data_IF_887426710601
#
_entry.id   IF_887426710601
#
_cell.length_a   1.000
_cell.length_b   1.000
_cell.length_c   1.000
_cell.angle_alpha   90.00
_cell.angle_beta   90.00
_cell.angle_gamma   90.00
#
_symmetry.space_group_name_H-M   'P 1'
#
loop_
_entity.id
_entity.type
_entity.pdbx_description
1 polymer ?
#
# COMPACT_ATOMS: atom_id res chain seq x y z
N UNK A 1 2.86 16.08 17.03
CA UNK A 1 3.21 15.68 15.39
C UNK A 1 3.97 16.80 15.06
N UNK A 2 3.71 17.83 15.26
CA UNK A 2 5.00 19.14 14.98
C UNK A 2 6.05 19.17 15.32
N UNK A 3 5.69 18.80 17.22
CA UNK A 3 7.23 18.86 17.94
C UNK A 3 8.12 17.34 16.60
N UNK A 4 7.38 16.61 16.11
CA UNK A 4 8.41 15.51 16.38
C UNK A 4 8.60 15.21 14.75
N UNK A 5 8.25 16.24 14.31
CA UNK A 5 7.96 16.56 12.18
C UNK A 5 8.96 18.06 11.96
N UNK A 6 8.59 18.70 13.16
CA UNK A 6 9.21 19.82 12.48
C UNK A 6 8.26 20.86 11.09
N UNK A 7 7.39 19.81 11.06
CA UNK A 7 6.13 20.53 10.42
C UNK A 7 4.78 21.13 10.90
N UNK A 8 4.30 22.12 10.09
CA UNK A 8 2.75 22.32 10.52
C UNK A 8 1.86 21.48 10.73
N UNK A 9 1.21 21.25 11.64
CA UNK A 9 -0.11 20.18 11.34
C UNK A 9 -1.70 20.49 12.10
N UNK A 10 -1.20 21.78 12.72
CA UNK A 10 -3.07 22.19 13.03
C UNK A 10 -3.04 23.51 12.96
N UNK A 11 -3.87 23.69 11.52
CA UNK A 11 -4.31 24.39 10.79
C UNK A 11 -5.97 24.04 9.90
N UNK A 12 -6.31 24.86 9.48
CA UNK A 12 -7.50 23.99 8.65
C UNK A 12 -7.27 24.42 6.87
N UNK A 13 -7.51 23.76 6.09
CA UNK A 13 -7.39 23.57 4.65
C UNK A 13 -8.18 23.56 4.02
N UNK A 14 -8.50 23.80 2.59
CA UNK A 14 -9.43 23.76 2.10
C UNK A 14 -9.27 22.25 1.45
N UNK A 15 -10.10 21.14 1.09
CA UNK A 15 -9.87 19.95 0.46
C UNK A 15 -11.34 20.05 -0.29
N UNK A 16 -11.20 19.45 -1.51
CA UNK A 16 -12.21 19.19 -2.84
C UNK A 16 -13.36 18.18 -2.34
N UNK A 17 -13.04 16.99 -1.47
CA UNK A 17 -13.72 15.86 -1.59
C UNK A 17 -14.64 16.28 0.03
N UNK A 18 -14.57 17.30 0.43
CA UNK A 18 -15.47 17.95 1.59
C UNK A 18 -16.42 18.66 1.02
N UNK A 19 -17.81 18.43 1.39
CA UNK A 19 -19.02 19.24 1.11
C UNK A 19 -19.73 19.40 2.15
N UNK A 20 -20.90 20.25 2.13
CA UNK A 20 -21.31 21.19 3.01
C UNK A 20 -23.12 20.49 3.07
N UNK A 21 -23.14 19.31 2.04
CA UNK A 21 -24.50 18.55 1.63
C UNK A 21 -25.06 17.86 3.14
N UNK A 22 -23.64 17.21 3.75
CA UNK A 22 -23.88 16.27 4.90
C UNK A 22 -22.63 16.60 5.78
N UNK A 23 -23.21 16.31 7.12
CA UNK A 23 -22.35 16.68 8.51
C UNK A 23 -21.88 18.47 8.54
N UNK A 24 -21.05 18.40 9.15
CA UNK A 24 -20.88 19.91 9.21
C UNK A 24 -19.62 20.76 8.75
N UNK A 25 -19.48 20.20 7.53
CA UNK A 25 -18.14 20.99 6.44
C UNK A 25 -16.99 21.07 6.72
N UNK A 26 -16.81 20.18 8.10
CA UNK A 26 -15.37 19.89 8.19
C UNK A 26 -14.90 18.75 8.95
N UNK A 27 -13.77 18.13 8.29
CA UNK A 27 -13.43 16.99 8.15
C UNK A 27 -12.21 16.64 8.95
N UNK A 28 -11.66 15.87 9.88
CA UNK A 28 -10.56 15.66 11.14
C UNK A 28 -9.48 14.77 9.91
N UNK A 29 -8.40 15.48 9.79
CA UNK A 29 -7.69 14.80 8.18
C UNK A 29 -6.91 13.66 9.14
N UNK A 30 -6.30 12.60 8.87
CA UNK A 30 -5.39 11.65 9.27
C UNK A 30 -4.88 11.10 7.94
N UNK A 31 -3.33 11.78 7.63
CA UNK A 31 -2.77 11.85 6.39
C UNK A 31 -2.45 10.05 6.16
N UNK A 32 -2.23 9.35 7.32
CA UNK A 32 -1.72 7.95 7.25
C UNK A 32 -2.60 7.07 7.24
N UNK A 33 -4.11 7.47 7.38
CA UNK A 33 -5.15 6.46 7.53
C UNK A 33 -6.34 6.97 7.18
N UNK A 34 -6.47 7.79 5.34
CA UNK A 34 -7.00 7.69 4.51
C UNK A 34 -6.36 7.98 3.70
N UNK A 35 -7.28 7.68 2.15
CA UNK A 35 -6.71 7.77 0.57
C UNK A 35 -6.77 9.21 0.59
N UNK A 36 -7.89 9.88 0.84
CA UNK A 36 -8.21 11.57 0.52
C UNK A 36 -7.35 12.40 1.32
N UNK A 37 -7.65 11.91 2.72
CA UNK A 37 -6.73 12.49 3.75
C UNK A 37 -4.99 12.40 3.20
N UNK A 38 -4.40 11.09 2.73
CA UNK A 38 -3.01 11.26 2.09
C UNK A 38 -2.62 11.92 0.86
N UNK A 39 -3.31 12.28 -0.02
CA UNK A 39 -3.30 12.70 -1.15
C UNK A 39 -3.43 14.14 -0.77
N UNK A 40 -4.34 15.01 0.05
CA UNK A 40 -3.95 15.90 0.41
C UNK A 40 -2.66 16.27 0.99
N UNK A 41 -2.50 15.38 2.12
CA UNK A 41 -1.46 15.68 2.74
C UNK A 41 -0.31 15.87 1.97
N UNK A 42 -0.36 15.17 0.43
CA UNK A 42 1.01 15.10 -0.19
C UNK A 42 0.58 16.31 -0.69
N UNK A 43 -0.41 16.79 -1.22
CA UNK A 43 -0.26 17.95 -1.91
C UNK A 43 0.30 19.52 -0.96
N UNK A 44 -0.18 19.34 0.52
CA UNK A 44 -0.06 20.55 1.22
C UNK A 44 1.11 20.32 1.99
N UNK A 45 1.60 19.34 2.00
CA UNK A 45 3.44 18.96 2.51
C UNK A 45 2.83 18.94 4.20
N UNK A 46 2.06 18.23 4.71
CA UNK A 46 1.48 17.60 5.48
C UNK A 46 2.10 16.32 6.17
N UNK A 47 2.61 16.14 7.98
CA UNK A 47 3.48 15.47 8.22
C UNK A 47 2.99 13.91 8.09
N UNK A 48 3.88 12.96 7.57
CA UNK A 48 3.90 11.46 7.27
C UNK A 48 3.95 10.53 8.66
N UNK A 49 3.02 10.46 9.67
CA UNK A 49 3.38 10.04 10.45
C UNK A 49 2.03 9.06 11.41
N UNK A 50 3.08 8.22 11.80
CA UNK A 50 2.34 6.97 12.44
C UNK A 50 1.48 7.02 13.95
N UNK A 51 0.55 7.13 14.20
CA UNK A 51 0.17 7.50 15.32
C UNK A 51 -0.09 6.31 16.34
N UNK A 52 -0.50 5.45 15.02
CA UNK A 52 -1.24 3.55 15.37
C UNK A 52 0.45 3.07 15.28
N UNK A 53 0.37 1.99 15.65
CA UNK A 53 1.53 0.85 15.29
C UNK A 53 -0.17 -0.10 13.84
N UNK A 54 1.50 -1.51 13.35
CA UNK A 54 0.71 -1.99 12.77
C UNK A 54 -0.38 -2.77 13.35
N UNK A 55 -0.49 -3.19 14.87
CA UNK A 55 -1.24 -3.74 15.23
C UNK A 55 -2.55 -3.21 15.75
N UNK A 56 -2.56 -2.02 15.44
CA UNK A 56 -3.56 -1.00 15.72
C UNK A 56 -3.67 -0.85 16.99
N UNK A 57 -2.65 -0.08 17.52
CA UNK A 57 -2.45 0.20 18.90
C UNK A 57 -1.76 1.65 19.03
N UNK A 58 -2.20 2.86 19.36
CA UNK A 58 -2.18 4.10 19.77
C UNK A 58 -0.11 4.06 20.09
N UNK A 59 0.96 4.65 19.72
CA UNK A 59 2.12 4.69 19.94
C UNK A 59 2.78 5.02 20.75
N UNK A 60 3.87 5.49 21.78
CA UNK A 60 4.31 6.20 22.54
C UNK A 60 4.16 7.22 22.00
N UNK A 61 3.90 8.45 21.54
CA UNK A 61 4.03 9.39 20.91
C UNK A 61 2.66 10.16 20.62
N UNK A 62 1.28 9.03 21.24
CA UNK A 62 0.26 9.97 21.64
C UNK A 62 -0.29 9.22 23.05
N UNK A 63 0.87 10.16 23.85
CA UNK A 63 1.09 9.73 25.42
C UNK A 63 -0.45 9.68 26.31
N UNK A 64 -1.77 10.01 25.89
CA UNK A 64 -3.03 10.39 26.55
C UNK A 64 -3.72 8.88 26.07
N UNK A 65 -3.33 8.11 24.87
CA UNK A 65 -3.24 7.18 24.67
C UNK A 65 -2.45 5.89 24.51
N UNK A 66 -1.60 6.15 24.52
CA UNK A 66 -0.23 4.87 24.38
C UNK A 66 -0.88 3.51 24.90
N UNK A 67 -0.54 2.77 24.12
CA UNK A 67 -1.17 0.82 24.09
C UNK A 67 -2.87 0.78 24.13
N UNK A 68 -3.44 1.94 23.95
CA UNK A 68 -4.97 1.44 23.70
C UNK A 68 -5.33 1.16 22.12
N UNK A 69 -6.00 0.50 22.18
CA UNK A 69 -6.96 -0.12 20.46
C UNK A 69 -7.11 0.88 20.14
N UNK A 70 -6.93 1.37 18.91
CA UNK A 70 -7.97 2.57 18.31
C UNK A 70 -9.53 2.42 18.00
N UNK A 71 -9.79 1.00 18.00
CA UNK A 71 -11.22 0.75 17.68
C UNK A 71 -11.99 0.88 18.87
N UNK A 72 -11.63 1.16 20.01
CA UNK A 72 -11.91 0.74 21.42
C UNK A 72 -11.93 2.29 22.47
N UNK A 73 -11.36 3.24 21.65
CA UNK A 73 -10.60 4.51 22.34
C UNK A 73 -11.79 5.41 22.32
N UNK A 74 -13.05 5.46 21.22
CA UNK A 74 -14.14 6.24 20.77
C UNK A 74 -14.38 6.95 21.98
N UNK A 75 -14.50 6.08 23.33
CA UNK A 75 -15.99 6.84 24.35
C UNK A 75 -14.81 7.69 25.21
N UNK A 76 -13.45 7.46 25.57
CA UNK A 76 -12.54 7.93 25.89
C UNK A 76 -12.14 9.37 25.14
N UNK A 77 -12.39 9.33 24.09
CA UNK A 77 -12.00 10.43 23.14
C UNK A 77 -13.08 11.21 23.30
N UNK A 78 -14.71 11.12 23.59
CA UNK A 78 -15.74 11.85 23.76
C UNK A 78 -15.61 12.19 25.10
N UNK A 79 -15.39 11.57 25.95
CA UNK A 79 -14.70 12.16 27.42
C UNK A 79 -14.08 12.98 28.05
N UNK A 80 -12.69 12.95 27.47
CA UNK A 80 -11.63 14.15 27.20
C UNK A 80 -12.03 15.38 26.56
N UNK A 81 -12.79 15.09 25.33
CA UNK A 81 -13.15 16.12 24.70
C UNK A 81 -14.49 16.92 25.43
N UNK A 82 -15.24 16.56 25.99
CA UNK A 82 -16.57 17.14 27.50
C UNK A 82 -15.77 17.72 28.31
N UNK A 83 -14.75 16.81 29.08
CA UNK A 83 -14.28 17.31 30.03
C UNK A 83 -13.27 18.43 29.93
N UNK A 84 -12.64 18.83 28.44
CA UNK A 84 -11.61 19.54 27.94
C UNK A 84 -12.60 20.79 27.85
N UNK A 85 -14.17 20.79 27.48
CA UNK A 85 -14.99 22.03 26.81
C UNK A 85 -15.07 22.08 25.76
N UNK A 86 -14.31 21.32 24.63
CA UNK A 86 -14.43 21.22 23.00
C UNK A 86 -15.02 19.96 22.63
N UNK A 87 -15.71 19.67 23.40
CA UNK A 87 -17.10 18.63 22.59
C UNK A 87 -18.14 19.34 22.30
N UNK A 88 -18.44 19.52 20.75
CA UNK A 88 -19.79 20.01 20.11
C UNK A 88 -20.84 19.50 20.25
N UNK A 89 -20.93 18.24 19.74
CA UNK A 89 -21.79 17.41 19.64
C UNK A 89 -21.39 15.80 19.31
N UNK A 90 -22.27 14.89 19.81
CA UNK A 90 -22.01 13.51 19.33
C UNK A 90 -23.11 12.88 18.57
N UNK A 91 -23.29 12.03 17.69
CA UNK A 91 -24.46 11.48 16.87
C UNK A 91 -23.47 10.18 16.62
N UNK A 92 -24.68 8.87 16.72
CA UNK A 92 -24.53 7.89 16.13
C UNK A 92 -24.65 7.68 14.17
N UNK A 93 -23.66 7.73 13.41
CA UNK A 93 -23.54 7.43 12.32
C UNK A 93 -23.17 5.30 11.74
N UNK A 94 -24.03 5.47 11.02
CA UNK A 94 -24.46 4.11 10.28
C UNK A 94 -23.88 4.05 8.40
N UNK A 95 -22.83 3.66 8.57
CA UNK A 95 -22.18 3.51 7.54
C UNK A 95 -21.83 2.22 6.94
N UNK A 96 -20.90 2.12 5.68
CA UNK A 96 -20.68 1.07 4.85
C UNK A 96 -19.34 0.57 5.57
N UNK A 97 -18.94 -0.27 6.11
CA UNK A 97 -17.13 -0.25 6.54
C UNK A 97 -16.74 -1.72 6.04
N UNK A 98 -15.30 -1.80 5.97
CA UNK A 98 -14.90 -2.90 5.24
C UNK A 98 -14.15 -4.07 6.67
N UNK A 99 -14.17 -4.93 6.44
CA UNK A 99 -14.25 -6.15 7.64
C UNK A 99 -13.14 -7.54 6.93
N UNK A 100 -12.44 -7.79 7.07
CA UNK A 100 -11.44 -9.13 7.44
C UNK A 100 -12.27 -10.27 7.11
N UNK A 101 -12.25 -10.62 5.49
CA UNK A 101 -12.80 -11.38 5.02
C UNK A 101 -12.64 -12.97 5.99
N UNK A 102 -11.65 -13.36 6.67
CA UNK A 102 -11.01 -14.31 7.51
C UNK A 102 -11.75 -14.78 8.83
N UNK A 103 -11.37 -13.56 9.87
CA UNK A 103 -11.62 -13.19 11.52
C UNK A 103 -13.04 -12.08 11.32
N UNK A 104 -13.71 -11.28 10.15
CA UNK A 104 -14.77 -10.29 10.49
C UNK A 104 -14.37 -9.37 11.29
N UNK A 105 -12.98 -9.18 11.74
CA UNK A 105 -12.64 -7.84 12.09
C UNK A 105 -12.67 -6.35 11.23
N UNK A 106 -12.79 -5.75 12.07
CA UNK A 106 -13.13 -4.29 11.21
C UNK A 106 -11.81 -3.92 10.70
N UNK A 107 -11.36 -3.57 9.30
CA UNK A 107 -10.16 -3.25 8.76
C UNK A 107 -9.45 -1.74 9.22
N UNK A 108 -8.51 -1.52 9.19
CA UNK A 108 -7.71 0.06 9.43
C UNK A 108 -7.17 0.32 8.44
N UNK A 109 -7.59 1.61 7.94
CA UNK A 109 -7.10 2.10 6.16
C UNK A 109 -5.53 2.24 7.39
N UNK A 110 -3.95 2.23 6.48
CA UNK A 110 -2.87 2.59 7.20
C UNK A 110 -1.73 2.38 5.62
N UNK A 111 -1.46 3.54 5.91
CA UNK A 111 -0.48 3.70 4.48
C UNK A 111 0.74 3.08 5.23
N UNK A 112 1.17 2.11 4.09
CA UNK A 112 2.25 1.29 3.60
C UNK A 112 2.92 1.57 2.67
N UNK A 113 4.42 1.77 2.79
CA UNK A 113 5.23 1.59 1.66
C UNK A 113 4.56 -0.31 0.94
N UNK A 114 4.95 0.27 -0.25
CA UNK A 114 4.15 -1.52 -1.17
C UNK A 114 5.49 -1.01 -2.91
N UNK A 115 5.50 -2.39 -3.58
CA UNK A 115 5.97 -2.03 -4.59
C UNK A 115 4.73 -2.00 -5.61
N UNK A 116 4.82 -1.18 -7.06
CA UNK A 116 4.01 -1.11 -7.68
C UNK A 116 4.17 -1.19 -8.85
N UNK A 117 3.37 -1.81 -9.99
CA UNK A 117 3.74 -1.91 -11.40
C UNK A 117 3.12 -0.50 -11.95
N UNK A 118 3.58 0.21 -12.22
CA UNK A 118 2.92 0.89 -13.29
C UNK A 118 2.05 0.86 -14.38
N UNK A 119 1.00 0.11 -14.06
CA UNK A 119 0.24 -0.40 -15.21
C UNK A 119 -0.30 1.33 -15.70
N UNK A 120 -0.23 2.33 -15.06
CA UNK A 120 -1.29 3.75 -16.27
C UNK A 120 -1.06 3.57 -17.20
N UNK A 121 0.98 3.77 -17.20
CA UNK A 121 1.87 3.77 -18.30
C UNK A 121 1.23 2.67 -19.68
N UNK A 122 0.24 1.61 -19.38
CA UNK A 122 0.06 1.05 -20.20
C UNK A 122 -1.31 1.25 -20.67
N UNK A 123 -1.72 2.12 -19.95
CA UNK A 123 -3.20 2.23 -19.92
C UNK A 123 -3.75 2.49 -21.46
N UNK A 124 -3.36 3.49 -22.28
CA UNK A 124 -3.49 3.71 -23.63
C UNK A 124 -3.56 2.02 -24.24
N UNK A 125 -2.62 1.48 -24.44
CA UNK A 125 -2.36 0.41 -24.68
C UNK A 125 -3.19 -1.00 -24.32
N UNK A 126 -4.12 -1.20 -23.06
CA UNK A 126 -4.46 -1.85 -22.74
C UNK A 126 -5.71 -1.46 -23.68
N UNK A 127 -6.28 -0.23 -23.77
CA UNK A 127 -7.45 0.16 -23.91
C UNK A 127 -7.40 -0.28 -25.40
N UNK A 128 -6.68 0.09 -26.52
CA UNK A 128 -6.51 -0.42 -27.55
C UNK A 128 -6.51 -1.78 -27.99
N UNK A 129 -5.93 -2.78 -27.10
CA UNK A 129 -6.30 -4.35 -27.06
C UNK A 129 -7.48 -4.70 -26.65
N UNK A 130 -8.47 -4.02 -26.03
CA UNK A 130 -9.26 -4.65 -25.88
C UNK A 130 -10.73 -3.96 -26.87
N UNK A 131 -9.98 -2.91 -27.21
CA UNK A 131 -11.21 -2.74 -29.01
C UNK A 131 -11.19 -4.00 -29.54
N UNK A 132 -9.82 -4.79 -29.89
CA UNK A 132 -9.78 -5.88 -30.74
C UNK A 132 -10.89 -7.13 -30.20
N UNK A 133 -10.87 -7.07 -28.85
CA UNK A 133 -11.54 -8.27 -28.36
C UNK A 133 -12.68 -7.99 -28.63
N UNK A 134 -13.30 -9.71 -29.13
CA UNK A 134 -14.64 -10.06 -29.59
C UNK A 134 -15.44 -9.99 -27.94
N UNK A 135 -16.24 -9.50 -27.87
CA UNK A 135 -16.83 -9.57 -26.46
C UNK A 135 -18.21 -10.42 -26.37
N UNK A 136 -18.69 -11.09 -25.61
CA UNK A 136 -20.08 -11.56 -25.68
C UNK A 136 -20.78 -11.84 -24.35
N UNK A 137 -21.46 -11.25 -23.88
CA UNK A 137 -22.25 -9.28 -24.53
C UNK A 137 -21.53 -8.59 -24.87
N UNK A 138 -21.34 -7.63 -25.89
CA UNK A 138 -20.51 -6.93 -26.37
C UNK A 138 -20.06 -5.20 -24.97
N UNK A 139 -21.34 -5.07 -24.94
CA UNK A 139 -21.33 -4.27 -23.90
C UNK A 139 -20.33 -4.45 -22.46
N UNK A 140 -20.11 -5.59 -22.24
CA UNK A 140 -19.05 -5.98 -21.32
C UNK A 140 -17.60 -5.28 -21.70
N UNK A 141 -17.28 -5.45 -22.56
CA UNK A 141 -15.79 -5.13 -23.31
C UNK A 141 -15.77 -3.09 -23.21
N UNK A 142 -16.89 -2.86 -23.57
CA UNK A 142 -17.26 -1.19 -23.49
C UNK A 142 -17.52 -0.70 -22.26
N UNK A 143 -18.27 -1.34 -21.55
CA UNK A 143 -19.06 -0.60 -19.95
C UNK A 143 -18.19 -1.25 -19.13
N UNK A 144 -18.24 -2.08 -19.25
CA UNK A 144 -17.77 -2.84 -17.49
C UNK A 144 -16.19 -2.56 -17.85
N UNK A 145 -15.59 -3.14 -18.87
CA UNK A 145 -14.12 -3.94 -18.35
C UNK A 145 -13.11 -2.39 -19.25
N UNK A 146 -14.09 -2.29 -20.44
CA UNK A 146 -13.19 -0.50 -20.57
C UNK A 146 -13.33 0.49 -19.61
N UNK A 147 -14.50 1.05 -18.74
CA UNK A 147 -14.31 1.71 -17.65
C UNK A 147 -13.28 1.44 -16.60
N UNK A 148 -13.36 -0.06 -16.20
CA UNK A 148 -12.07 -0.70 -15.28
C UNK A 148 -10.94 -0.03 -15.93
N UNK A 149 -10.49 -0.65 -17.04
CA UNK A 149 -9.12 -0.23 -18.00
C UNK A 149 -8.95 2.11 -17.96
N UNK A 150 -9.80 2.36 -18.04
CA UNK A 150 -10.15 3.99 -18.11
C UNK A 150 -9.59 4.47 -16.71
N UNK A 151 -10.35 3.20 -15.81
CA UNK A 151 -10.14 3.82 -14.48
C UNK A 151 -8.83 3.38 -13.68
N UNK A 152 -8.10 2.38 -14.47
CA UNK A 152 -6.73 2.11 -14.33
C UNK A 152 -5.88 2.78 -13.24
N UNK A 153 -5.83 2.16 -12.24
CA UNK A 153 -4.33 2.61 -11.13
C UNK A 153 -3.36 2.24 -11.16
N UNK A 154 -2.14 2.23 -10.82
CA UNK A 154 -0.80 1.31 -10.57
C UNK A 154 -0.99 0.75 -9.87
N UNK A 155 -0.49 -0.69 -9.95
CA UNK A 155 -1.37 -1.91 -9.13
C UNK A 155 -0.07 -2.69 -7.75
N UNK A 156 -0.53 -2.05 -6.86
CA UNK A 156 0.36 -2.52 -5.86
C UNK A 156 0.35 -4.10 -6.19
N UNK A 157 1.37 -4.40 -6.28
CA UNK A 157 1.96 -6.23 -6.32
C UNK A 157 2.62 -6.68 -5.24
N UNK A 158 3.11 -5.92 -4.40
CA UNK A 158 3.33 -6.60 -2.93
C UNK A 158 2.76 -7.18 -1.68
N UNK A 159 2.41 -8.08 -1.40
CA UNK A 159 1.85 -8.43 0.14
C UNK A 159 3.04 -8.99 1.09
N UNK A 160 2.51 -9.11 2.17
CA UNK A 160 3.40 -8.98 3.48
C UNK A 160 2.59 -9.94 3.64
N UNK A 161 3.17 -11.08 3.26
CA UNK A 161 2.80 -12.90 3.75
C UNK A 161 3.87 -13.61 3.48
N UNK A 162 4.05 -14.51 4.03
CA UNK A 162 4.91 -15.71 4.51
C UNK A 162 5.19 -16.22 3.43
N UNK A 163 4.10 -17.33 2.57
CA UNK A 163 3.76 -18.41 1.80
C UNK A 163 3.19 -16.99 0.05
N UNK A 164 3.66 -17.33 -0.71
CA UNK A 164 3.40 -16.96 -2.11
C UNK A 164 4.66 -17.05 -2.81
N UNK A 165 4.80 -16.41 -4.31
CA UNK A 165 5.90 -15.86 -5.14
C UNK A 165 6.79 -15.21 -4.66
N UNK A 166 8.34 -15.27 -4.25
CA UNK A 166 8.86 -14.36 -3.38
C UNK A 166 9.20 -13.16 -4.40
N UNK A 167 9.14 -12.19 -3.61
CA UNK A 167 9.34 -10.71 -4.74
C UNK A 167 10.51 -10.90 -5.23
N UNK A 168 10.94 -11.47 -6.74
CA UNK A 168 12.39 -11.04 -7.20
C UNK A 168 13.52 -10.01 -7.10
N UNK A 169 13.15 -8.97 -6.31
CA UNK A 169 13.88 -7.62 -6.44
C UNK A 169 14.64 -7.60 -5.12
N UNK A 170 16.20 -7.33 -5.29
CA UNK A 170 16.95 -7.08 -4.28
C UNK A 170 17.33 -5.79 -4.46
N UNK A 171 17.31 -5.11 -3.15
CA UNK A 171 17.80 -3.69 -2.77
C UNK A 171 19.12 -3.47 -1.93
N UNK A 172 19.65 -2.95 -2.67
CA UNK A 172 21.05 -2.23 -1.89
C UNK A 172 21.21 -2.02 -0.14
N UNK A 173 21.87 -2.51 0.27
CA UNK A 173 22.24 -2.64 2.02
C UNK A 173 22.63 -0.73 1.63
N UNK A 174 23.51 -0.27 0.76
CA UNK A 174 23.71 1.18 1.29
C UNK A 174 22.68 2.19 1.15
N UNK A 175 22.53 2.85 1.95
CA UNK A 175 21.50 3.84 2.09
C UNK A 175 21.53 5.20 0.59
N UNK A 176 22.74 5.67 0.64
CA UNK A 176 23.43 6.40 -0.41
C UNK A 176 23.51 5.87 -2.39
N UNK A 177 23.30 4.25 -2.28
CA UNK A 177 23.35 3.98 -3.46
C UNK A 177 21.94 3.53 -3.79
N UNK A 178 21.04 2.90 -2.79
CA UNK A 178 19.29 2.84 -2.80
C UNK A 178 19.38 1.95 -4.27
N UNK A 179 20.24 1.10 -4.90
CA UNK A 179 20.03 0.17 -6.10
C UNK A 179 19.02 -0.66 -6.10
N UNK A 180 18.15 -1.15 -6.96
CA UNK A 180 17.71 -1.92 -6.82
C UNK A 180 17.38 -2.76 -8.51
N UNK A 181 17.37 -4.22 -7.99
CA UNK A 181 17.42 -4.99 -9.12
C UNK A 181 16.51 -6.29 -9.17
N UNK A 182 15.79 -6.36 -10.59
CA UNK A 182 15.44 -7.23 -10.86
C UNK A 182 15.98 -8.47 -10.93
N UNK A 183 15.58 -9.90 -10.92
CA UNK A 183 16.43 -11.14 -10.92
C UNK A 183 15.28 -11.81 -11.69
N UNK A 184 15.66 -12.31 -12.85
CA UNK A 184 15.16 -13.06 -13.97
C UNK A 184 14.98 -14.43 -13.88
N UNK A 185 15.98 -15.06 -13.11
CA UNK A 185 16.10 -16.66 -12.47
C UNK A 185 17.40 -16.74 -12.03
N UNK A 186 17.70 -18.32 -11.92
CA UNK A 186 18.44 -19.24 -11.15
C UNK A 186 20.34 -18.52 -11.82
N UNK A 187 20.09 -18.22 -13.32
CA UNK A 187 21.53 -17.66 -13.62
C UNK A 187 22.10 -16.57 -13.77
N UNK A 188 20.90 -15.52 -13.53
CA UNK A 188 21.03 -14.22 -12.71
C UNK A 188 21.75 -14.35 -11.32
N UNK A 189 20.95 -15.24 -10.36
CA UNK A 189 21.20 -15.24 -9.34
C UNK A 189 22.97 -15.63 -9.25
N UNK A 190 23.29 -16.58 -10.11
CA UNK A 190 24.82 -17.15 -10.20
C UNK A 190 25.99 -15.95 -10.77
N UNK A 191 25.22 -15.60 -11.88
CA UNK A 191 26.02 -14.59 -12.75
C UNK A 191 26.36 -13.16 -11.53
N UNK A 192 25.42 -12.93 -11.18
CA UNK A 192 25.65 -11.60 -9.37
C UNK A 192 26.01 -12.15 -7.91
N UNK A 193 26.82 -13.47 -8.35
CA UNK A 193 27.58 -13.86 -7.55
C UNK A 193 27.03 -14.51 -6.28
N UNK A 194 25.31 -14.61 -6.18
CA UNK A 194 25.00 -15.09 -5.59
C UNK A 194 24.82 -16.81 -5.30
N UNK A 195 24.92 -17.68 -4.11
CA UNK A 195 24.72 -18.73 -3.74
C UNK A 195 22.86 -19.11 -4.46
N UNK A 196 23.22 -19.71 -5.84
CA UNK A 196 21.62 -20.10 -6.07
C UNK A 196 20.87 -21.27 -5.02
N UNK A 197 20.19 -20.94 -4.44
CA UNK A 197 19.67 -22.36 -3.82
C UNK A 197 18.48 -23.18 -4.58
N UNK A 198 18.16 -24.98 -4.00
CA UNK A 198 17.80 -25.46 -4.86
C UNK A 198 16.44 -25.47 -4.99
N UNK A 199 15.63 -24.79 -4.02
CA UNK A 199 14.25 -24.30 -4.02
C UNK A 199 14.05 -22.90 -3.49
N UNK A 200 13.53 -22.36 -4.51
CA UNK A 200 13.17 -20.69 -4.64
C UNK A 200 12.34 -19.80 -3.39
N UNK A 201 11.60 -20.75 -3.09
CA UNK A 201 10.55 -20.37 -2.02
C UNK A 201 11.62 -19.68 -0.80
N UNK A 202 10.72 -19.56 -0.19
CA UNK A 202 11.00 -18.91 1.43
C UNK A 202 10.91 -20.18 2.38
N UNK A 203 11.83 -19.51 3.21
CA UNK A 203 13.05 -19.00 3.65
C UNK A 203 14.38 -18.95 3.13
N UNK A 204 14.68 -20.00 1.96
CA UNK A 204 15.80 -20.37 1.46
C UNK A 204 16.03 -18.90 0.25
N UNK A 205 15.53 -18.69 -0.43
CA UNK A 205 15.47 -17.05 -1.40
C UNK A 205 16.16 -15.94 -0.85
N UNK A 206 15.31 -15.80 0.77
CA UNK A 206 15.89 -14.49 1.25
C UNK A 206 17.32 -14.80 2.06
N UNK A 207 17.92 -15.68 2.13
CA UNK A 207 19.12 -15.69 2.48
C UNK A 207 20.00 -15.63 0.97
N UNK A 208 19.85 -15.22 -0.19
CA UNK A 208 20.64 -14.81 -0.82
C UNK A 208 21.25 -13.48 -1.14
N UNK A 209 22.41 -13.16 -0.63
CA UNK A 209 22.77 -11.95 -0.81
C UNK A 209 23.69 -11.45 -2.36
N UNK A 210 23.59 -10.74 -2.79
CA UNK A 210 24.22 -10.66 -4.19
C UNK A 210 24.97 -9.38 -3.90
N UNK A 211 25.94 -8.94 -5.10
CA UNK A 211 26.89 -7.96 -4.97
C UNK A 211 26.17 -6.85 -5.50
N UNK A 212 26.00 -5.70 -4.66
CA UNK A 212 25.91 -4.42 -5.72
C UNK A 212 26.91 -4.17 -7.05
N UNK A 213 26.40 -3.57 -8.09
CA UNK A 213 27.16 -3.40 -9.52
C UNK A 213 27.65 -2.20 -9.41
N UNK A 214 26.58 -1.41 -8.55
CA UNK A 214 26.96 0.32 -8.38
C UNK A 214 27.82 0.24 -7.45
N UNK A 215 28.10 0.46 -6.09
CA UNK A 215 28.61 0.52 -5.09
C UNK A 215 29.78 -0.80 -4.17
N UNK A 216 29.50 -1.88 -4.90
CA UNK A 216 30.00 -3.08 -4.26
C UNK A 216 29.55 -3.56 -3.14
N UNK A 217 28.77 -2.85 -2.32
CA UNK A 217 27.53 -3.38 -1.39
C UNK A 217 26.96 -4.43 -1.54
N UNK A 218 26.05 -5.42 -0.26
CA UNK A 218 25.70 -5.97 -0.19
C UNK A 218 24.18 -6.01 -0.32
N UNK A 219 23.08 -6.64 -1.73
CA UNK A 219 22.12 -6.58 -1.60
C UNK A 219 21.04 -7.53 -1.13
N UNK A 220 19.92 -7.23 -0.16
CA UNK A 220 19.25 -8.14 -0.04
C UNK A 220 17.54 -8.40 -0.47
N UNK A 221 16.88 -9.38 -0.76
CA UNK A 221 15.89 -9.51 -1.40
C UNK A 221 14.68 -8.61 -0.87
N UNK A 222 13.65 -8.10 -1.48
CA UNK A 222 12.40 -7.78 -1.02
C UNK A 222 11.72 -8.32 -0.15
N UNK A 223 11.17 -8.49 1.54
CA UNK A 223 10.96 -9.52 2.39
C UNK A 223 9.69 -9.84 1.62
N UNK A 224 8.77 -9.14 0.96
CA UNK A 224 7.78 -9.60 0.72
C UNK A 224 7.30 -10.17 -0.46
N UNK A 225 6.49 -10.97 -0.60
CA UNK A 225 5.55 -11.61 -2.12
C UNK A 225 4.65 -11.38 -2.89
N UNK A 226 4.72 -11.69 -4.05
CA UNK A 226 4.16 -11.05 -5.15
C UNK A 226 2.60 -11.35 -4.87
N UNK A 227 1.70 -10.56 -5.57
CA UNK A 227 -0.04 -10.62 -5.83
C UNK A 227 -0.39 -11.88 -6.04
N UNK A 228 -0.93 -12.94 -5.77
CA UNK A 228 -1.43 -14.12 -6.24
C UNK A 228 -1.96 -13.95 -7.55
N UNK A 229 -2.62 -13.03 -7.87
CA UNK A 229 -3.62 -12.59 -8.99
C UNK A 229 -2.39 -12.26 -10.16
N UNK A 230 -0.93 -12.12 -9.70
CA UNK A 230 0.07 -11.85 -10.66
C UNK A 230 0.14 -13.36 -11.19
N UNK A 231 0.63 -14.64 -10.06
CA UNK A 231 0.93 -15.46 -10.39
C UNK A 231 0.00 -16.49 -11.80
N UNK A 232 -1.72 -15.82 -11.31
CA UNK A 232 -2.70 -16.66 -11.66
C UNK A 232 -2.69 -15.49 -13.66
N UNK A 233 -2.88 -14.00 -13.25
CA UNK A 233 -2.24 -13.33 -15.12
C UNK A 233 -1.26 -14.04 -15.54
N UNK A 234 0.18 -14.24 -15.04
CA UNK A 234 0.97 -15.00 -15.68
C UNK A 234 1.13 -16.34 -16.39
N UNK A 235 -0.10 -17.12 -15.70
CA UNK A 235 -0.26 -18.66 -16.61
C UNK A 235 -0.34 -19.15 -18.08
N UNK A 236 -0.77 -17.84 -18.53
CA UNK A 236 -1.08 -18.38 -20.12
C UNK A 236 0.55 -18.23 -20.85
N UNK A 237 1.45 -17.86 -20.01
CA UNK A 237 2.93 -17.62 -20.73
C UNK A 237 4.03 -18.31 -19.85
N UNK A 238 3.86 -18.61 -18.52
CA UNK A 238 4.52 -18.81 -17.83
C UNK A 238 4.72 -20.61 -18.11
N UNK A 239 3.22 -20.95 -18.29
CA UNK A 239 3.26 -22.71 -18.41
C UNK A 239 4.44 -23.27 -19.79
N UNK A 240 4.36 -22.21 -20.37
CA UNK A 240 5.26 -22.56 -21.86
C UNK A 240 6.78 -22.23 -21.86
N UNK A 241 7.02 -21.60 -20.20
CA UNK A 241 8.62 -21.22 -20.01
C UNK A 241 9.12 -19.93 -20.67
N UNK A 242 8.05 -19.18 -20.63
CA UNK A 242 8.42 -17.62 -21.80
C UNK A 242 9.48 -17.03 -21.05
N UNK A 243 10.54 -16.43 -20.89
CA UNK A 243 10.70 -16.29 -22.33
C UNK A 243 11.60 -17.58 -22.99
N UNK A 244 11.40 -17.95 -23.82
CA UNK A 244 12.17 -19.00 -24.30
C UNK A 244 12.88 -18.57 -25.56
#
# INVERSE_FOLDING_TARGET
ICALTGKPAYFVAPASFVTTEDGTGVVHTAVMYGADDYTLGQEIDLPRFHTVDETGHFTAQVPLFAGERVREIDPRIIEYLRESGQLYRTDDHEHSYPFCWRCDTALLYYARDSWYLRTTALKEKMLAENDRVRWFPPQVGKNRFGNWLENNVDWAISRDRYWGTPMPLWTCGNPDCAKVVCIGGRDDIAARGGAVPEDLHRPYVDQVALTCEACGGSMRRASEVVDVWFDSGSMPFAQWHYPF
#
